data_IF_369985832945
#
_entry.id   IF_369985832945
#
_cell.length_a   1.000
_cell.length_b   1.000
_cell.length_c   1.000
_cell.angle_alpha   90.00
_cell.angle_beta   90.00
_cell.angle_gamma   90.00
#
_symmetry.space_group_name_H-M   'P 1'
#
loop_
_entity.id
_entity.type
_entity.pdbx_description
1 polymer ?
#
# COMPACT_ATOMS: atom_id res chain seq x y z
N UNK A 1 -10.37 -0.92 10.71
CA UNK A 1 -11.29 -0.66 10.60
C UNK A 1 -11.87 -0.58 8.51
N UNK A 2 -10.61 -0.13 7.96
CA UNK A 2 -10.95 -0.46 6.60
C UNK A 2 -10.68 -2.03 6.05
N UNK A 3 -9.81 -2.67 6.57
CA UNK A 3 -9.97 -4.49 6.34
C UNK A 3 -11.08 -5.31 6.88
N UNK A 4 -11.76 -4.89 7.95
CA UNK A 4 -13.22 -4.98 8.12
C UNK A 4 -14.03 -4.80 7.51
N UNK A 5 -14.14 -3.70 6.69
CA UNK A 5 -14.98 -3.32 6.00
C UNK A 5 -14.98 -3.42 4.35
N UNK A 6 -13.46 -3.82 4.24
CA UNK A 6 -13.24 -4.94 3.12
C UNK A 6 -13.88 -6.18 2.99
N UNK A 7 -13.71 -6.70 4.19
CA UNK A 7 -14.09 -8.22 4.44
C UNK A 7 -15.57 -8.14 4.33
N UNK A 8 -16.25 -7.20 4.97
CA UNK A 8 -17.89 -7.46 4.72
C UNK A 8 -18.11 -6.74 2.69
N UNK A 9 -17.65 -6.19 3.04
CA UNK A 9 -18.38 -5.78 1.21
C UNK A 9 -18.16 -7.13 0.17
N UNK A 10 -16.78 -7.87 0.03
CA UNK A 10 -16.28 -8.66 -0.82
C UNK A 10 -16.89 -10.40 -0.16
N UNK A 11 -17.00 -10.28 1.11
CA UNK A 11 -17.58 -11.47 1.80
C UNK A 11 -16.49 -12.54 1.50
N UNK A 12 -16.72 -13.95 1.97
CA UNK A 12 -15.76 -15.09 2.08
C UNK A 12 -15.31 -15.38 0.58
N UNK A 13 -16.47 -15.49 -0.46
CA UNK A 13 -15.92 -16.10 -2.00
C UNK A 13 -15.29 -14.39 -2.43
N UNK A 14 -15.86 -13.28 -2.17
CA UNK A 14 -15.18 -12.85 -3.30
C UNK A 14 -13.92 -12.59 -2.45
N UNK A 15 -13.24 -12.30 -1.24
CA UNK A 15 -11.81 -12.45 -0.99
C UNK A 15 -11.04 -13.55 -1.16
N UNK A 16 -11.96 -14.52 -1.24
CA UNK A 16 -11.40 -16.03 -2.34
C UNK A 16 -11.10 -15.74 -3.18
N UNK A 17 -11.91 -15.51 -4.32
CA UNK A 17 -11.95 -14.95 -5.73
C UNK A 17 -10.51 -14.22 -5.76
N UNK A 18 -10.30 -12.61 -4.99
CA UNK A 18 -9.08 -12.07 -5.18
C UNK A 18 -7.87 -12.45 -4.84
N UNK A 19 -7.93 -13.10 -4.12
CA UNK A 19 -6.27 -14.43 -3.55
C UNK A 19 -6.23 -14.69 -4.64
N UNK A 20 -7.21 -15.92 -5.49
CA UNK A 20 -6.88 -16.55 -6.11
C UNK A 20 -6.41 -16.14 -7.48
N UNK A 21 -7.06 -14.74 -7.69
CA UNK A 21 -6.62 -13.92 -9.34
C UNK A 21 -5.10 -13.69 -8.90
N UNK A 22 -4.53 -13.03 -7.72
CA UNK A 22 -3.34 -12.79 -7.50
C UNK A 22 -2.43 -13.73 -7.43
N UNK A 23 -2.97 -14.93 -7.03
CA UNK A 23 -1.90 -16.09 -7.46
C UNK A 23 -1.57 -17.05 -8.24
N UNK A 24 -2.60 -16.34 -8.94
CA UNK A 24 -2.49 -17.02 -10.39
C UNK A 24 -1.93 -16.28 -11.64
N UNK A 25 -1.61 -14.83 -11.33
CA UNK A 25 -0.88 -14.05 -12.15
C UNK A 25 0.39 -14.02 -11.63
N UNK A 26 0.21 -13.86 -10.23
CA UNK A 26 2.03 -14.31 -9.39
C UNK A 26 2.59 -15.85 -10.42
N UNK A 27 1.92 -16.74 -10.24
CA UNK A 27 2.41 -17.86 -11.35
C UNK A 27 2.69 -17.93 -12.07
N UNK A 28 1.85 -17.68 -13.25
CA UNK A 28 1.80 -16.88 -14.70
C UNK A 28 3.38 -16.22 -14.98
N UNK A 29 3.78 -14.69 -13.85
CA UNK A 29 4.84 -13.97 -14.04
C UNK A 29 6.02 -15.22 -13.68
N UNK A 30 5.99 -16.16 -13.27
CA UNK A 30 7.06 -16.89 -12.49
C UNK A 30 7.46 -17.59 -13.20
N UNK A 31 6.13 -18.36 -14.21
CA UNK A 31 6.40 -19.36 -15.58
C UNK A 31 6.95 -18.86 -16.87
N UNK A 32 6.47 -17.84 -16.64
CA UNK A 32 7.10 -16.82 -17.65
C UNK A 32 8.24 -16.41 -17.68
N UNK A 33 8.78 -15.83 -16.15
CA UNK A 33 10.13 -15.87 -16.17
C UNK A 33 11.14 -17.01 -16.46
N UNK A 34 10.89 -17.80 -15.66
CA UNK A 34 11.65 -19.52 -15.96
C UNK A 34 11.97 -19.48 -17.40
N UNK A 35 10.83 -19.69 -18.07
CA UNK A 35 10.89 -19.93 -19.79
C UNK A 35 12.05 -19.07 -20.59
N UNK A 36 11.87 -17.64 -20.04
CA UNK A 36 13.22 -17.28 -20.59
C UNK A 36 14.37 -17.23 -19.68
N UNK A 37 14.62 -18.22 -19.05
CA UNK A 37 16.10 -18.66 -18.50
C UNK A 37 16.13 -17.60 -17.39
N UNK A 38 14.97 -16.86 -16.78
CA UNK A 38 15.31 -15.74 -15.43
C UNK A 38 15.28 -16.95 -14.46
N UNK A 39 16.13 -16.90 -13.38
CA UNK A 39 16.47 -17.41 -12.47
C UNK A 39 15.11 -17.33 -11.23
N UNK A 40 14.09 -18.04 -11.12
CA UNK A 40 13.08 -17.85 -9.73
C UNK A 40 13.56 -18.40 -8.64
N UNK A 41 14.07 -17.71 -7.41
CA UNK A 41 14.46 -17.96 -6.56
C UNK A 41 13.67 -18.85 -5.68
N UNK A 42 12.34 -18.42 -5.25
CA UNK A 42 11.41 -19.68 -4.67
C UNK A 42 10.27 -19.97 -5.55
N UNK A 43 9.79 -21.75 -5.14
CA UNK A 43 8.74 -22.05 -5.75
C UNK A 43 7.77 -22.17 -4.98
N UNK A 44 7.59 -21.48 -3.55
CA UNK A 44 6.52 -21.71 -2.31
C UNK A 44 6.44 -19.79 -2.63
N UNK A 45 5.19 -19.01 -3.24
CA UNK A 45 4.69 -18.05 -3.08
C UNK A 45 3.41 -17.72 -3.11
N UNK A 46 2.71 -16.47 -2.23
CA UNK A 46 1.40 -16.45 -2.77
C UNK A 46 1.53 -15.03 -3.77
N UNK A 47 1.94 -13.66 -3.56
CA UNK A 47 1.93 -12.62 -3.97
C UNK A 47 2.93 -12.28 -5.01
N UNK A 48 4.60 -12.72 -4.14
CA UNK A 48 5.50 -12.23 -3.99
C UNK A 48 6.62 -12.59 -5.09
N UNK A 49 7.36 -12.51 -5.84
CA UNK A 49 7.98 -13.36 -6.72
C UNK A 49 9.02 -12.89 -6.33
N UNK A 50 10.59 -13.63 -6.07
CA UNK A 50 11.93 -13.16 -6.14
C UNK A 50 12.65 -14.06 -7.33
N UNK A 51 13.91 -13.60 -7.75
CA UNK A 51 14.40 -13.52 -9.29
C UNK A 51 15.67 -12.89 -9.12
N UNK A 52 16.40 -13.58 -9.54
CA UNK A 52 17.89 -13.00 -10.56
C UNK A 52 17.98 -12.65 -11.63
N UNK A 53 18.70 -11.39 -11.87
CA UNK A 53 18.57 -11.53 -13.34
C UNK A 53 20.74 -11.34 -13.45
N UNK A 54 21.05 -11.14 -14.90
CA UNK A 54 22.50 -11.22 -14.87
C UNK A 54 22.96 -9.68 -15.17
N UNK A 55 22.53 -9.18 -15.42
CA UNK A 55 23.03 -7.31 -15.28
C UNK A 55 21.79 -6.56 -14.05
N UNK A 56 21.94 -6.43 -13.27
CA UNK A 56 21.02 -5.48 -12.83
C UNK A 56 20.52 -4.32 -12.79
N UNK A 57 22.08 -3.56 -13.59
CA UNK A 57 22.00 -2.53 -13.77
C UNK A 57 21.11 -2.01 -15.45
N UNK A 58 21.36 -2.81 -16.18
CA UNK A 58 20.91 -2.65 -17.46
C UNK A 58 19.38 -2.99 -17.22
N UNK A 59 18.86 -4.33 -16.65
CA UNK A 59 17.22 -4.54 -16.02
C UNK A 59 16.52 -2.99 -15.57
N UNK A 60 17.44 -2.53 -14.36
CA UNK A 60 16.90 -1.08 -13.69
C UNK A 60 16.87 0.32 -14.91
N UNK A 61 17.46 0.27 -15.28
CA UNK A 61 17.71 1.47 -16.42
C UNK A 61 16.61 0.88 -17.60
N UNK A 62 16.27 -0.24 -18.27
CA UNK A 62 15.02 -0.96 -18.55
C UNK A 62 13.61 -0.90 -17.92
N UNK A 63 13.91 -1.00 -16.46
CA UNK A 63 12.19 -1.03 -15.59
C UNK A 63 12.01 0.89 -15.58
N UNK A 64 12.77 1.26 -15.51
CA UNK A 64 12.95 2.94 -15.01
C UNK A 64 12.43 3.60 -16.49
N UNK A 65 12.79 3.20 -17.79
CA UNK A 65 12.32 3.37 -18.93
C UNK A 65 11.12 3.15 -19.32
N UNK A 66 10.59 2.04 -18.86
CA UNK A 66 8.83 1.75 -19.25
C UNK A 66 8.49 1.39 -17.61
N UNK A 67 8.60 2.86 -16.93
CA UNK A 67 7.97 3.55 -15.52
C UNK A 67 7.32 2.59 -14.70
N UNK A 68 8.48 1.30 -14.65
CA UNK A 68 8.12 0.29 -13.61
C UNK A 68 9.67 0.26 -12.33
N UNK A 69 8.75 0.12 -11.26
CA UNK A 69 9.66 -0.03 -9.85
C UNK A 69 9.18 -1.43 -9.51
N UNK A 70 10.77 -1.77 -9.01
CA UNK A 70 11.39 -3.28 -8.97
C UNK A 70 11.60 -3.20 -7.29
N UNK A 71 11.60 -3.91 -6.22
CA UNK A 71 12.69 -3.86 -5.14
C UNK A 71 13.84 -4.55 -5.16
N UNK A 72 14.71 -4.04 -4.99
CA UNK A 72 16.04 -4.34 -5.27
C UNK A 72 16.62 -4.64 -3.77
N UNK A 73 16.94 -5.94 -3.77
CA UNK A 73 17.72 -6.35 -2.39
C UNK A 73 19.39 -6.10 -2.66
N UNK A 74 19.84 -6.22 -1.23
CA UNK A 74 21.46 -6.07 -1.47
C UNK A 74 22.01 -6.97 -1.65
N UNK A 75 21.71 -8.26 -1.96
CA UNK A 75 22.21 -9.53 -2.28
C UNK A 75 22.31 -9.59 -3.85
N UNK A 76 21.76 -8.78 -4.87
CA UNK A 76 21.22 -8.53 -5.94
C UNK A 76 20.06 -9.33 -6.50
N UNK A 77 18.76 -9.72 -5.58
CA UNK A 77 18.35 -10.52 -6.35
C UNK A 77 17.17 -9.11 -6.62
N UNK A 78 15.93 -9.23 -6.95
CA UNK A 78 14.97 -8.49 -7.51
C UNK A 78 13.79 -9.34 -7.02
N UNK A 79 12.23 -8.09 -6.73
CA UNK A 79 11.00 -9.24 -6.05
C UNK A 79 10.20 -7.68 -6.65
N UNK A 80 8.84 -8.65 -6.98
CA UNK A 80 7.97 -8.20 -7.81
C UNK A 80 6.47 -8.90 -6.73
N UNK A 81 5.71 -7.76 -6.09
CA UNK A 81 4.91 -8.32 -5.79
C UNK A 81 3.40 -7.83 -6.33
N UNK A 82 2.58 -8.51 -6.21
CA UNK A 82 1.21 -7.92 -7.45
C UNK A 82 0.06 -8.27 -5.94
N UNK A 83 -0.48 -7.13 -6.64
CA UNK A 83 -1.74 -6.78 -5.51
C UNK A 83 -3.38 -6.41 -6.33
N UNK A 84 -4.53 -6.66 -5.63
CA UNK A 84 -5.80 -6.70 -6.44
C UNK A 84 -5.42 -5.70 -7.17
N UNK A 85 -4.97 -4.10 -7.02
CA UNK A 85 -4.97 -3.14 -8.36
C UNK A 85 -3.98 -3.70 -9.61
N UNK A 86 -3.01 -3.85 -9.34
CA UNK A 86 -2.14 -4.34 -10.45
C UNK A 86 -2.96 -5.75 -11.13
N UNK A 87 -4.03 -6.49 -10.62
CA UNK A 87 -4.54 -7.93 -10.80
C UNK A 87 -5.99 -7.52 -11.67
N UNK A 88 -6.25 -5.92 -11.86
CA UNK A 88 -7.24 -5.10 -12.32
C UNK A 88 -6.89 -4.57 -13.76
N UNK A 89 -5.39 -4.14 -13.41
CA UNK A 89 -5.12 -3.78 -14.99
C UNK A 89 -3.87 -4.14 -16.13
N UNK A 90 -4.79 -6.10 -15.99
CA UNK A 90 -4.07 -7.13 -16.96
C UNK A 90 -3.42 -6.41 -18.01
N UNK A 91 -4.33 -5.92 -18.73
CA UNK A 91 -3.72 -5.57 -20.04
C UNK A 91 -2.54 -4.52 -20.26
N UNK A 92 -2.70 -3.95 -19.35
CA UNK A 92 -1.34 -2.25 -19.39
C UNK A 92 -0.19 -3.36 -18.87
N UNK A 93 -0.44 -4.16 -17.59
CA UNK A 93 0.57 -4.72 -17.14
C UNK A 93 1.40 -5.69 -17.57
N UNK A 94 0.60 -6.12 -18.47
CA UNK A 94 1.26 -7.29 -19.86
C UNK A 94 2.23 -6.71 -20.88
N UNK A 95 2.04 -5.70 -21.34
CA UNK A 95 2.64 -4.84 -22.21
C UNK A 95 3.81 -4.18 -21.88
N UNK A 96 3.72 -3.97 -20.19
CA UNK A 96 4.56 -3.58 -19.33
C UNK A 96 5.85 -3.90 -19.09
N UNK A 97 5.29 -5.39 -18.78
CA UNK A 97 6.26 -6.43 -17.95
C UNK A 97 6.61 -6.94 -19.60
N UNK A 98 6.05 -6.94 -20.42
CA UNK A 98 6.53 -7.69 -21.80
C UNK A 98 7.77 -6.84 -22.28
N UNK A 99 7.41 -5.45 -22.38
CA UNK A 99 8.60 -4.48 -22.67
C UNK A 99 9.80 -4.52 -21.76
N UNK A 100 9.85 -4.71 -20.59
CA UNK A 100 10.92 -4.64 -19.30
C UNK A 100 11.65 -5.89 -19.42
N UNK A 101 10.95 -7.08 -19.95
CA UNK A 101 11.63 -8.11 -20.07
C UNK A 101 11.79 -8.61 -21.21
N UNK A 102 11.37 -7.56 -22.61
CA UNK A 102 12.04 -7.69 -24.26
C UNK A 102 13.43 -7.87 -23.64
N UNK A 103 14.50 -6.95 -24.01
CA UNK A 103 16.16 -6.87 -24.29
C UNK A 103 16.78 -8.25 -23.37
N UNK A 104 15.76 -9.22 -22.50
CA UNK A 104 16.29 -9.83 -21.51
C UNK A 104 16.00 -11.43 -22.57
N UNK A 105 14.92 -11.37 -23.60
CA UNK A 105 14.68 -12.39 -24.64
C UNK A 105 14.44 -12.02 -25.59
N UNK A 106 15.19 -13.18 -26.63
CA UNK A 106 14.62 -13.03 -28.47
C UNK A 106 13.95 -13.71 -29.08
N UNK A 107 12.31 -14.11 -28.26
CA UNK A 107 11.31 -14.47 -28.35
C UNK A 107 10.06 -13.88 -27.83
N UNK A 108 9.16 -14.04 -28.75
CA UNK A 108 7.93 -13.33 -28.08
C UNK A 108 7.35 -13.70 -26.88
N UNK A 109 6.62 -13.38 -26.06
CA UNK A 109 6.01 -13.32 -24.56
C UNK A 109 4.71 -13.44 -25.22
N UNK A 110 4.25 -15.02 -24.52
CA UNK A 110 2.72 -15.09 -24.84
C UNK A 110 1.91 -15.39 -23.70
N UNK A 111 1.48 -14.73 -22.23
CA UNK A 111 0.96 -15.17 -21.12
C UNK A 111 -0.46 -16.07 -21.47
N UNK A 112 -0.38 -17.38 -21.60
CA UNK A 112 -1.76 -18.38 -21.95
C UNK A 112 -2.29 -18.62 -20.50
N UNK A 113 -3.22 -17.70 -20.17
CA UNK A 113 -4.25 -17.90 -19.06
C UNK A 113 -5.05 -19.05 -19.11
N UNK A 114 -4.46 -20.34 -19.18
CA UNK A 114 -5.71 -21.66 -19.21
C UNK A 114 -5.60 -22.50 -17.99
N UNK A 115 -6.56 -22.97 -17.58
CA UNK A 115 -6.97 -23.92 -16.06
C UNK A 115 -6.40 -23.82 -14.85
N UNK A 116 -6.11 -22.56 -14.43
CA UNK A 116 -5.77 -22.02 -12.67
C UNK A 116 -7.47 -22.46 -12.16
N UNK A 117 -8.67 -22.42 -12.47
CA UNK A 117 -9.83 -23.03 -11.84
C UNK A 117 -10.23 -24.44 -11.32
N UNK A 118 -9.34 -25.24 -11.69
CA UNK A 118 -8.93 -26.64 -10.92
C UNK A 118 -8.70 -27.20 -10.00
N UNK A 119 -7.54 -26.21 -9.29
CA UNK A 119 -6.56 -26.47 -8.35
C UNK A 119 -6.49 -26.48 -6.80
N UNK A 120 -7.41 -25.22 -7.04
CA UNK A 120 -8.16 -24.62 -5.71
C UNK A 120 -9.26 -24.91 -5.14
N UNK A 121 -10.16 -26.12 -5.68
CA UNK A 121 -11.38 -26.36 -5.01
C UNK A 121 -11.25 -27.28 -4.16
N UNK A 122 -10.40 -27.36 -3.25
CA UNK A 122 -10.62 -28.43 -1.79
C UNK A 122 -9.87 -27.63 -1.02
N UNK A 123 -10.69 -26.92 0.27
CA UNK A 123 -10.52 -26.65 1.27
C UNK A 123 -11.62 -25.72 1.76
N UNK A 124 -12.54 -26.61 1.40
CA UNK A 124 -14.45 -25.91 3.02
C UNK A 124 -14.21 -25.60 4.13
N UNK A 125 -13.07 -24.74 4.44
CA UNK A 125 -12.82 -24.39 5.91
C UNK A 125 -14.35 -22.93 5.56
N UNK A 126 -15.51 -23.23 6.38
CA UNK A 126 -16.63 -21.81 6.50
C UNK A 126 -15.63 -21.15 7.42
N UNK A 127 -15.10 -20.39 7.26
CA UNK A 127 -14.71 -18.85 7.46
C UNK A 127 -15.69 -18.10 7.12
N UNK A 128 -15.40 -16.81 8.00
CA UNK A 128 -16.87 -15.34 7.32
C UNK A 128 -18.15 -16.17 7.82
N UNK A 129 -18.27 -16.50 7.98
CA UNK A 129 -19.87 -17.39 8.39
C UNK A 129 -21.04 -16.01 9.19
N UNK A 130 -20.49 -15.34 9.55
CA UNK A 130 -21.03 -14.35 10.27
C UNK A 130 -22.14 -13.16 9.43
N UNK A 131 -23.85 -13.45 9.66
CA UNK A 131 -24.56 -13.03 8.47
C UNK A 131 -23.60 -11.01 7.78
N UNK A 132 -22.76 -10.65 8.65
CA UNK A 132 -22.67 -8.96 8.39
C UNK A 132 -21.43 -9.22 7.23
N UNK A 133 -20.94 -10.36 7.04
CA UNK A 133 -20.27 -10.78 5.60
C UNK A 133 -20.84 -11.22 4.48
N UNK A 134 -21.93 -11.32 4.74
CA UNK A 134 -22.89 -12.21 3.79
C UNK A 134 -23.45 -11.54 3.16
N UNK A 135 -24.51 -10.48 3.67
CA UNK A 135 -25.51 -9.46 2.97
C UNK A 135 -24.98 -8.20 3.00
N UNK A 136 -24.08 -7.59 2.99
CA UNK A 136 -23.90 -6.31 2.41
C UNK A 136 -22.69 -5.89 1.14
N UNK A 137 -22.97 -6.53 -0.02
CA UNK A 137 -22.45 -7.25 -1.42
C UNK A 137 -23.03 -5.55 -2.27
N UNK A 138 -23.51 -4.75 -2.25
CA UNK A 138 -24.03 -3.84 -3.35
C UNK A 138 -23.26 -2.49 -2.27
N UNK A 139 -22.75 -1.58 -3.45
CA UNK A 139 -22.37 -0.34 -2.38
C UNK A 139 -23.87 0.10 -1.97
N UNK A 140 -25.15 0.20 -2.21
CA UNK A 140 -26.28 0.92 -1.26
C UNK A 140 -26.44 0.24 -0.24
N UNK A 141 -26.25 -0.97 -0.21
CA UNK A 141 -26.26 -1.90 1.19
C UNK A 141 -25.18 -1.72 2.12
N UNK A 142 -23.75 -1.09 1.37
CA UNK A 142 -23.27 -1.04 2.09
C UNK A 142 -22.92 0.14 2.75
N UNK A 143 -23.05 1.20 2.08
CA UNK A 143 -23.40 2.65 2.73
C UNK A 143 -24.20 2.91 3.69
N UNK A 144 -25.69 2.22 3.45
CA UNK A 144 -26.50 1.66 4.47
C UNK A 144 -25.98 1.32 5.92
N UNK A 145 -25.46 0.72 5.88
CA UNK A 145 -24.82 -0.30 6.64
C UNK A 145 -23.75 0.71 7.43
N UNK A 146 -22.94 1.73 7.34
CA UNK A 146 -22.11 2.26 7.45
C UNK A 146 -22.71 3.28 7.78
N UNK A 147 -23.79 3.83 7.38
CA UNK A 147 -24.57 4.77 8.00
C UNK A 147 -25.30 4.35 9.53
N UNK A 148 -26.01 2.90 9.57
CA UNK A 148 -26.56 2.68 10.75
C UNK A 148 -25.44 2.03 11.95
N UNK A 149 -24.28 1.75 11.76
CA UNK A 149 -23.17 1.98 12.28
C UNK A 149 -22.55 3.26 13.38
N UNK A 150 -22.67 4.55 12.47
CA UNK A 150 -22.68 5.87 12.66
C UNK A 150 -23.70 5.98 13.83
N UNK A 151 -24.84 5.90 13.03
CA UNK A 151 -26.47 5.92 14.04
C UNK A 151 -26.01 5.54 15.59
N UNK A 152 -25.24 4.62 16.04
CA UNK A 152 -25.04 4.04 17.54
C UNK A 152 -23.81 4.91 17.87
N UNK A 153 -23.51 5.63 18.05
CA UNK A 153 -22.33 6.69 18.40
C UNK A 153 -22.98 8.08 17.99
N UNK A 154 -22.38 8.85 18.50
CA UNK A 154 -22.22 10.55 18.60
C UNK A 154 -21.46 10.90 17.34
N UNK A 155 -22.44 12.02 16.19
CA UNK A 155 -22.00 11.63 15.28
C UNK A 155 -21.84 13.51 15.08
N UNK A 156 -21.22 14.04 14.27
CA UNK A 156 -21.06 15.88 14.12
C UNK A 156 -22.10 16.35 13.74
N UNK A 157 -22.86 15.40 13.32
CA UNK A 157 -24.11 16.38 12.65
C UNK A 157 -25.41 16.06 13.42
N UNK A 158 -25.28 15.08 14.64
CA UNK A 158 -26.30 15.03 15.58
C UNK A 158 -25.87 14.94 17.16
N UNK A 159 -24.95 15.25 17.21
CA UNK A 159 -24.50 16.22 18.68
C UNK A 159 -24.43 17.72 18.57
N UNK A 160 -24.14 17.91 19.83
CA UNK A 160 -24.48 19.32 20.18
C UNK A 160 -22.64 19.79 20.61
N UNK A 161 -21.82 18.85 21.22
CA UNK A 161 -20.68 19.01 21.36
C UNK A 161 -20.03 17.46 20.89
N UNK A 162 -18.90 17.70 20.38
CA UNK A 162 -18.24 16.61 20.10
C UNK A 162 -17.29 16.10 20.95
N UNK A 163 -16.67 15.15 21.72
CA UNK A 163 -16.11 14.28 22.57
C UNK A 163 -14.73 14.00 22.27
N UNK A 164 -13.87 14.83 22.93
CA UNK A 164 -12.80 14.38 22.67
C UNK A 164 -11.59 15.26 21.65
N UNK A 165 -10.54 15.63 22.06
CA UNK A 165 -9.41 16.70 21.52
C UNK A 165 -9.45 16.56 19.83
N UNK A 166 -9.50 14.47 19.25
CA UNK A 166 -9.72 14.51 18.09
C UNK A 166 -10.99 14.78 17.36
N UNK A 167 -11.85 15.26 17.90
CA UNK A 167 -12.83 15.43 16.96
C UNK A 167 -13.31 16.36 16.09
N UNK A 168 -12.58 17.79 16.35
CA UNK A 168 -12.51 18.84 15.33
C UNK A 168 -11.54 18.76 14.03
N UNK A 169 -11.91 17.61 13.70
CA UNK A 169 -11.37 17.18 12.24
C UNK A 169 -12.22 17.20 11.15
N UNK A 170 -13.14 18.70 11.05
CA UNK A 170 -13.92 19.03 9.99
C UNK A 170 -12.88 19.92 9.12
N UNK A 171 -12.83 19.03 7.70
CA UNK A 171 -11.83 19.38 6.68
C UNK A 171 -13.05 19.81 5.86
N UNK A 172 -12.92 20.69 4.99
CA UNK A 172 -14.01 21.12 3.90
C UNK A 172 -13.96 19.93 2.76
N UNK A 173 -14.79 19.44 2.23
CA UNK A 173 -14.34 18.43 0.71
C UNK A 173 -13.50 18.93 -0.39
N UNK A 174 -13.69 20.53 -0.95
CA UNK A 174 -12.97 20.97 -1.12
C UNK A 174 -11.39 20.55 -1.05
N UNK A 175 -11.12 20.80 0.43
CA UNK A 175 -9.57 20.40 0.69
C UNK A 175 -9.08 18.97 1.09
N UNK A 176 -10.02 18.24 0.51
CA UNK A 176 -9.66 16.71 0.23
C UNK A 176 -9.49 16.07 -1.05
N UNK A 177 -10.37 17.03 -2.13
CA UNK A 177 -10.35 16.05 -3.59
C UNK A 177 -8.81 16.51 -4.06
N UNK A 178 -7.72 17.29 -3.77
CA UNK A 178 -6.82 17.17 -4.25
C UNK A 178 -5.94 15.78 -3.85
N UNK A 179 -6.38 15.37 -2.70
CA UNK A 179 -5.60 13.96 -1.65
C UNK A 179 -6.21 12.90 -3.11
N UNK A 180 -7.37 12.65 -3.99
CA UNK A 180 -8.00 12.03 -4.72
C UNK A 180 -7.14 12.24 -6.37
N UNK A 181 -6.79 12.82 -6.46
CA UNK A 181 -5.71 13.60 -8.05
C UNK A 181 -4.90 12.14 -7.91
N UNK A 182 -4.70 11.85 -9.64
CA UNK A 182 -3.38 10.66 -9.58
C UNK A 182 -1.97 11.17 -9.30
N UNK A 183 -2.01 12.31 -9.15
CA UNK A 183 -0.36 13.34 -9.23
C UNK A 183 -0.16 12.75 -7.16
N UNK A 184 -1.11 12.92 -6.51
CA UNK A 184 -1.16 12.36 -5.24
C UNK A 184 -1.28 10.66 -4.88
N UNK A 185 -2.57 10.71 -5.25
CA UNK A 185 -2.90 8.84 -4.78
C UNK A 185 -2.68 7.80 -5.15
N UNK A 186 -1.32 7.78 -6.18
CA UNK A 186 -0.88 6.94 -7.54
C UNK A 186 0.40 6.73 -7.31
N UNK A 187 0.60 7.11 -5.90
CA UNK A 187 2.75 6.86 -5.65
C UNK A 187 2.70 6.30 -4.68
N UNK A 188 3.25 5.36 -5.01
CA UNK A 188 3.75 4.02 -3.90
C UNK A 188 4.06 4.76 -2.72
N UNK A 189 4.03 4.10 -1.70
CA UNK A 189 4.46 4.74 -0.28
C UNK A 189 6.59 4.90 -0.39
N UNK A 190 6.76 3.56 -1.35
CA UNK A 190 8.40 3.57 -1.19
C UNK A 190 9.06 3.59 -2.66
N UNK A 191 8.33 4.65 -3.13
CA UNK A 191 8.71 5.23 -4.94
C UNK A 191 9.85 6.07 -4.00
N UNK A 192 10.97 5.40 -4.99
CA UNK A 192 12.17 5.85 -5.22
C UNK A 192 12.52 7.74 -4.70
N UNK A 193 12.95 8.21 -3.88
CA UNK A 193 13.32 9.90 -4.00
C UNK A 193 13.03 10.61 -4.93
N UNK A 194 14.19 10.09 -5.88
CA UNK A 194 13.99 10.81 -6.98
C UNK A 194 12.79 11.55 -7.67
N UNK A 195 11.94 10.67 -7.44
CA UNK A 195 10.51 10.19 -8.17
C UNK A 195 9.46 10.73 -7.48
N UNK A 196 9.38 11.39 -5.82
CA UNK A 196 8.71 12.11 -4.99
C UNK A 196 9.45 13.42 -4.70
N UNK A 197 9.90 14.33 -6.08
CA UNK A 197 10.54 15.43 -5.72
C UNK A 197 9.42 16.51 -5.28
N UNK A 198 8.10 16.24 -6.01
CA UNK A 198 6.83 17.06 -5.56
C UNK A 198 6.44 17.03 -3.73
N UNK A 199 6.28 15.74 -3.42
CA UNK A 199 5.94 15.37 -2.30
C UNK A 199 6.91 15.93 -1.47
N UNK A 200 8.46 15.35 -1.55
CA UNK A 200 9.41 16.37 -0.71
C UNK A 200 9.67 17.95 -0.23
N UNK A 201 9.17 18.33 -1.55
CA UNK A 201 8.97 19.88 -1.85
C UNK A 201 8.23 20.68 -0.60
N UNK A 202 6.54 19.85 -0.95
CA UNK A 202 5.35 20.26 -0.27
C UNK A 202 5.89 20.23 1.41
N UNK A 203 6.57 18.78 1.75
CA UNK A 203 6.09 18.63 3.24
C UNK A 203 7.49 19.46 4.14
N UNK A 204 8.33 19.74 2.90
CA UNK A 204 9.97 20.69 3.46
C UNK A 204 9.24 22.35 3.46
N UNK A 205 8.15 22.64 2.49
CA UNK A 205 7.56 23.63 2.79
C UNK A 205 6.88 23.75 3.93
N UNK A 206 5.91 23.05 4.15
CA UNK A 206 5.21 23.28 5.17
C UNK A 206 5.95 23.07 6.52
N UNK A 207 6.95 22.16 6.80
CA UNK A 207 7.43 21.70 7.70
C UNK A 207 8.08 23.53 7.99
N UNK A 208 9.10 24.31 7.06
CA UNK A 208 9.31 25.59 7.03
C UNK A 208 8.40 26.33 7.72
N UNK A 209 7.19 26.44 7.18
CA UNK A 209 5.82 27.29 7.75
C UNK A 209 5.62 27.44 9.18
N UNK A 210 5.26 26.28 9.49
CA UNK A 210 4.87 25.56 10.98
C UNK A 210 5.80 26.23 11.70
N UNK A 211 7.41 26.04 11.17
CA UNK A 211 8.73 26.78 12.26
C UNK A 211 8.35 27.95 12.33
N UNK A 212 8.41 28.74 11.21
CA UNK A 212 8.34 30.67 11.44
C UNK A 212 6.82 30.84 12.15
N UNK A 213 6.10 29.87 11.93
CA UNK A 213 4.65 30.29 12.68
C UNK A 213 4.92 30.49 14.09
N UNK A 214 5.28 28.76 14.39
CA UNK A 214 5.57 28.41 16.15
C UNK A 214 6.78 28.94 16.58
N UNK A 215 8.05 29.48 15.83
CA UNK A 215 8.99 30.00 16.21
C UNK A 215 9.98 29.23 16.77
N UNK A 216 9.46 27.70 16.75
CA UNK A 216 10.50 26.68 16.57
C UNK A 216 12.01 26.51 15.77
N UNK A 217 12.79 25.71 16.41
CA UNK A 217 13.99 25.98 15.30
C UNK A 217 13.78 24.83 14.10
N UNK A 218 12.88 23.76 14.47
CA UNK A 218 12.50 22.67 13.42
C UNK A 218 11.37 22.08 13.64
N UNK A 219 10.63 21.42 12.43
CA UNK A 219 9.29 21.12 13.11
C UNK A 219 9.51 19.22 12.14
N UNK A 220 8.73 18.85 12.87
CA UNK A 220 8.27 17.47 11.67
C UNK A 220 7.01 16.87 11.63
N UNK A 221 6.85 16.30 10.15
CA UNK A 221 5.69 15.49 9.55
C UNK A 221 5.34 14.01 10.04
N UNK A 222 6.61 13.66 10.49
CA UNK A 222 6.54 12.46 10.42
C UNK A 222 5.37 11.93 11.40
N UNK A 223 5.29 12.31 12.73
CA UNK A 223 4.02 11.67 13.93
C UNK A 223 2.78 11.85 12.39
N UNK A 224 1.95 10.50 12.61
CA UNK A 224 0.65 10.34 11.94
C UNK A 224 -0.35 10.49 13.19
N UNK A 225 -0.56 10.94 14.14
CA UNK A 225 -1.37 11.14 15.03
C UNK A 225 -0.85 12.07 16.43
N UNK A 226 -2.26 12.51 16.72
CA UNK A 226 -1.60 13.32 18.28
C UNK A 226 -1.04 12.30 19.27
N UNK A 227 -1.25 10.98 19.14
CA UNK A 227 -0.40 9.95 20.25
C UNK A 227 1.19 9.99 19.92
N UNK A 228 0.96 9.72 18.31
CA UNK A 228 2.60 9.46 17.81
C UNK A 228 3.40 10.99 18.23
N UNK A 229 2.42 12.08 17.68
CA UNK A 229 3.34 13.32 18.41
C UNK A 229 3.92 13.63 19.94
N UNK A 230 2.82 13.31 20.84
CA UNK A 230 3.38 13.35 22.14
C UNK A 230 4.71 12.13 22.40
N UNK A 231 4.63 10.74 21.93
CA UNK A 231 5.53 9.84 22.01
C UNK A 231 6.54 10.04 21.89
N UNK A 232 6.58 10.97 20.01
CA UNK A 232 7.93 11.84 19.49
C UNK A 232 8.32 12.73 19.88
N UNK A 233 7.84 13.33 20.61
CA UNK A 233 7.99 14.49 21.79
C UNK A 233 8.70 14.13 22.86
N UNK A 234 8.30 13.27 23.71
CA UNK A 234 8.84 12.37 25.04
C UNK A 234 10.52 11.79 24.31
N UNK A 235 10.41 10.79 23.27
CA UNK A 235 12.20 10.41 22.59
C UNK A 235 12.90 11.69 22.74
N UNK A 236 12.43 13.27 21.77
CA UNK A 236 13.16 14.05 21.74
C UNK A 236 13.60 14.70 23.28
N UNK A 237 12.91 14.65 24.01
CA UNK A 237 13.12 14.80 25.25
C UNK A 237 14.12 14.04 25.92
N UNK A 238 13.88 12.70 25.99
CA UNK A 238 15.14 11.46 26.38
C UNK A 238 16.38 11.67 25.56
N UNK A 239 16.17 11.70 24.01
CA UNK A 239 17.17 12.11 23.34
C UNK A 239 17.88 13.35 23.72
N UNK A 240 17.56 14.27 24.22
CA UNK A 240 18.38 15.97 24.49
C UNK A 240 19.06 15.22 25.82
N UNK A 241 18.46 14.72 27.11
CA UNK A 241 18.97 14.36 27.88
C UNK A 241 19.94 13.27 27.99
N UNK A 242 20.19 12.35 27.26
CA UNK A 242 20.78 11.87 27.01
C UNK A 242 22.44 12.54 26.31
N UNK A 243 22.58 13.71 25.21
CA UNK A 243 23.49 13.85 24.39
C UNK A 243 23.89 14.78 25.61
N UNK A 244 22.94 15.22 26.61
CA UNK A 244 23.96 16.18 27.85
C UNK A 244 24.64 15.09 29.09
N UNK A 245 24.65 13.86 28.48
CA UNK A 245 24.80 13.16 29.99
C UNK A 245 24.29 13.40 30.93
N UNK A 246 22.55 12.94 30.65
CA UNK A 246 21.47 13.45 31.79
C UNK A 246 20.80 12.25 31.71
N UNK A 247 21.14 10.72 31.33
CA UNK A 247 20.69 9.90 30.83
C UNK A 247 19.75 9.18 32.50
N UNK A 248 20.16 10.06 33.95
CA UNK A 248 19.48 10.16 35.38
C UNK A 248 17.79 10.33 35.12
N UNK A 249 17.93 11.45 34.45
CA UNK A 249 16.43 12.22 34.37
C UNK A 249 15.36 11.20 33.24
N UNK A 250 14.91 10.78 33.76
CA UNK A 250 14.16 9.29 32.98
C UNK A 250 12.65 8.82 33.47
N UNK A 251 12.54 9.93 34.45
CA UNK A 251 11.33 9.85 35.25
C UNK A 251 9.86 10.94 34.62
N UNK A 252 8.93 10.07 34.07
CA UNK A 252 8.04 11.19 33.15
C UNK A 252 6.36 11.45 34.01
#
# INVERSE_FOLDING_TARGET
NMAAMYAVYHGPDGLKKIAQRIYVLAAAISRGLQNIGVKVLATDFFDTISFEVADINAFKKSAEKNKANFHYHANGSISLSIDEVTSNLIGETEKNLAAIFKPLVSKQFVLLFDEADAMFCKRASVYLSHPVFNIHHSESEMMRYIKSLENKDLSLNTSMISLGSCTMKLNAATELIPVSWPGFSSIHPFAPASQTKGYQYMITKLEDYLSKITGFTACSLQPNSGAQGEYTGLLTIRAYHAHRNESHRNIV
#
